data_IF_986499653805
#
_entry.id   IF_986499653805
#
_cell.length_a   1.000
_cell.length_b   1.000
_cell.length_c   1.000
_cell.angle_alpha   90.00
_cell.angle_beta   90.00
_cell.angle_gamma   90.00
#
_symmetry.space_group_name_H-M   'P 1'
#
loop_
_entity.id
_entity.type
_entity.pdbx_description
1 polymer ?
#
# COMPACT_ATOMS: atom_id res chain seq x y z
N UNK A 1 12.36 11.40 -9.22
CA UNK A 1 11.61 11.68 -10.33
C UNK A 1 10.46 12.29 -9.20
N UNK A 2 9.63 11.38 -8.14
CA UNK A 2 8.73 11.95 -7.71
C UNK A 2 9.42 12.82 -6.60
N UNK A 3 10.47 12.91 -6.12
CA UNK A 3 11.14 13.96 -5.23
C UNK A 3 11.36 15.03 -5.60
N UNK A 4 11.53 15.31 -7.02
CA UNK A 4 11.36 16.63 -7.64
C UNK A 4 10.12 17.10 -8.02
N UNK A 5 8.94 16.53 -8.30
CA UNK A 5 7.26 16.46 -8.42
C UNK A 5 7.31 17.48 -7.13
N UNK A 6 7.32 16.58 -5.97
CA UNK A 6 7.17 16.93 -4.94
C UNK A 6 7.37 18.28 -4.28
N UNK A 7 8.82 18.81 -4.47
CA UNK A 7 9.27 19.96 -4.48
C UNK A 7 8.85 20.94 -5.39
N UNK A 8 8.69 20.92 -7.02
CA UNK A 8 8.05 21.15 -7.72
C UNK A 8 6.44 21.94 -6.89
N UNK A 9 5.97 20.88 -6.68
CA UNK A 9 4.21 21.03 -6.77
C UNK A 9 4.36 22.08 -5.34
N UNK A 10 5.00 22.48 -3.95
CA UNK A 10 5.36 23.14 -3.10
C UNK A 10 5.91 24.27 -3.59
N UNK A 11 6.52 24.50 -4.07
CA UNK A 11 6.94 25.56 -4.75
C UNK A 11 5.95 26.68 -5.69
N UNK A 12 5.29 25.48 -6.22
CA UNK A 12 4.42 26.33 -7.29
C UNK A 12 3.35 26.66 -6.29
N UNK A 13 3.04 26.08 -5.72
CA UNK A 13 1.50 26.32 -4.54
C UNK A 13 1.98 27.38 -3.76
N UNK A 14 3.52 27.62 -2.91
CA UNK A 14 3.31 28.70 -2.06
C UNK A 14 3.38 29.85 -3.02
N UNK A 15 4.51 29.76 -4.07
CA UNK A 15 4.32 31.24 -5.30
C UNK A 15 2.59 31.67 -5.61
N UNK A 16 1.82 30.89 -5.77
CA UNK A 16 0.71 31.07 -6.43
C UNK A 16 -0.06 31.42 -4.71
N UNK A 17 0.47 31.30 -3.99
CA UNK A 17 -1.07 31.46 -2.71
C UNK A 17 -0.28 33.10 -2.23
N UNK A 18 0.83 33.03 -1.66
CA UNK A 18 1.98 34.34 -1.74
C UNK A 18 1.27 35.76 -2.98
N UNK A 19 1.29 34.99 -4.10
CA UNK A 19 0.68 36.30 -5.11
C UNK A 19 -0.33 36.65 -4.76
N UNK A 20 -1.21 35.90 -4.99
CA UNK A 20 -2.57 35.80 -4.43
C UNK A 20 -2.95 36.89 -3.20
N UNK A 21 -1.86 36.37 -2.25
CA UNK A 21 -2.14 37.50 -1.03
C UNK A 21 -1.42 38.86 -1.29
N UNK A 22 -0.07 39.05 -1.78
CA UNK A 22 0.19 40.16 -2.25
C UNK A 22 -0.80 40.64 -2.87
N UNK A 23 -1.33 40.09 -3.71
CA UNK A 23 -2.62 40.84 -5.04
C UNK A 23 -3.75 41.48 -4.00
N UNK A 24 -4.17 40.51 -2.83
CA UNK A 24 -5.55 41.01 -2.06
C UNK A 24 -5.37 41.98 -1.11
N UNK A 25 -3.96 41.86 -0.56
CA UNK A 25 -3.49 43.40 0.30
C UNK A 25 -3.47 44.55 -0.21
N UNK A 26 -3.00 44.42 -1.60
CA UNK A 26 -2.63 45.85 -2.36
C UNK A 26 -4.45 46.51 -2.83
N UNK A 27 -5.14 45.52 -3.04
CA UNK A 27 -6.68 45.76 -3.47
C UNK A 27 -7.27 46.26 -2.14
N UNK A 28 -6.76 45.34 -0.86
CA UNK A 28 -7.17 46.35 0.12
C UNK A 28 -7.14 47.43 0.67
N UNK A 29 -5.84 47.33 0.30
CA UNK A 29 -5.09 48.96 0.41
C UNK A 29 -5.34 50.45 -0.39
N UNK A 30 -5.78 49.50 -1.30
CA UNK A 30 -6.22 50.84 -2.25
C UNK A 30 -7.83 51.20 -2.50
N UNK A 31 -8.95 50.05 -1.81
CA UNK A 31 -10.38 50.40 -1.43
C UNK A 31 -10.21 51.63 -0.32
N UNK A 32 -9.60 51.30 1.33
CA UNK A 32 -9.47 51.92 2.01
C UNK A 32 -9.04 53.32 1.92
N UNK A 33 -7.85 53.89 0.91
CA UNK A 33 -7.96 54.63 0.39
C UNK A 33 -8.82 55.65 -0.47
N UNK A 34 -9.61 54.95 -1.93
CA UNK A 34 -10.16 55.12 -2.30
C UNK A 34 -11.50 55.44 -1.36
N UNK A 35 -12.17 55.08 -0.41
CA UNK A 35 -13.16 55.08 0.12
C UNK A 35 -13.29 56.13 1.42
N UNK A 36 -12.35 57.34 0.86
CA UNK A 36 -11.90 58.65 1.75
C UNK A 36 -13.35 59.53 1.69
N UNK A 37 -14.14 59.53 2.25
CA UNK A 37 -15.24 60.59 2.02
C UNK A 37 -14.48 62.15 1.80
N UNK A 38 -14.90 62.90 1.33
CA UNK A 38 -14.41 64.21 0.63
C UNK A 38 -14.81 64.86 2.11
N UNK A 39 -13.80 66.12 2.32
CA UNK A 39 -14.28 66.56 3.69
C UNK A 39 -15.34 67.28 3.46
N UNK A 40 -16.51 66.79 4.22
CA UNK A 40 -17.49 67.25 3.97
C UNK A 40 -18.00 69.05 3.89
N UNK A 41 -18.41 69.75 3.51
CA UNK A 41 -18.40 71.36 3.95
C UNK A 41 -18.46 71.51 4.94
N UNK A 42 -17.54 72.53 5.49
CA UNK A 42 -17.47 72.76 6.72
C UNK A 42 -18.53 73.52 7.06
N UNK A 43 -19.55 73.07 7.81
CA UNK A 43 -20.83 73.60 8.36
C UNK A 43 -20.14 74.37 9.78
N UNK A 44 -19.86 75.14 9.29
CA UNK A 44 -19.40 76.43 11.05
C UNK A 44 -20.70 76.08 11.69
N UNK A 45 -20.19 75.60 12.96
CA UNK A 45 -21.58 75.97 13.58
C UNK A 45 -21.36 77.35 14.23
N UNK A 46 -22.46 78.11 14.61
CA UNK A 46 -23.20 79.38 15.12
C UNK A 46 -22.68 78.82 16.19
N UNK A 47 -21.91 79.16 16.71
CA UNK A 47 -21.36 79.48 18.13
C UNK A 47 -21.11 80.89 18.39
N UNK A 48 -22.05 81.67 18.91
CA UNK A 48 -21.65 83.24 19.31
C UNK A 48 -22.37 82.48 20.50
N UNK A 49 -21.30 82.90 21.64
CA UNK A 49 -21.15 82.92 22.94
C UNK A 49 -20.62 82.09 24.28
N UNK A 50 -19.42 81.94 24.84
CA UNK A 50 -19.05 81.54 26.01
C UNK A 50 -18.35 80.14 25.28
N UNK A 51 -17.11 80.85 25.22
CA UNK A 51 -15.70 79.71 25.93
C UNK A 51 -14.94 80.44 25.74
N UNK A 52 -13.86 80.71 27.05
CA UNK A 52 -12.12 81.19 27.25
C UNK A 52 -11.26 80.58 26.16
N UNK A 53 -10.18 81.10 25.18
CA UNK A 53 -9.35 80.92 24.93
C UNK A 53 -8.45 79.37 25.43
N UNK A 54 -8.96 78.93 24.67
CA UNK A 54 -7.70 77.36 24.43
C UNK A 54 -7.61 77.56 22.67
N UNK A 55 -6.83 78.77 22.23
CA UNK A 55 -6.35 78.16 21.14
C UNK A 55 -5.49 76.93 20.64
N UNK A 56 -6.10 76.07 20.27
CA UNK A 56 -5.52 74.77 19.71
C UNK A 56 -5.06 74.92 18.59
N UNK A 57 -3.56 74.96 18.60
CA UNK A 57 -3.09 75.62 17.10
C UNK A 57 -3.52 74.57 16.05
N UNK A 58 -3.91 75.01 14.82
CA UNK A 58 -4.66 74.28 13.72
C UNK A 58 -3.16 72.97 13.54
N UNK A 59 -2.23 73.43 13.82
CA UNK A 59 -1.16 72.79 13.27
C UNK A 59 -0.95 71.42 14.32
N UNK A 60 -0.96 71.69 15.85
CA UNK A 60 -1.13 70.81 16.95
C UNK A 60 -2.38 69.78 16.02
N UNK A 61 -3.15 70.38 16.31
CA UNK A 61 -4.61 69.15 15.33
C UNK A 61 -4.57 68.84 14.28
N UNK A 62 -3.69 68.58 13.16
CA UNK A 62 -3.25 68.44 12.13
C UNK A 62 -2.50 67.39 12.45
N UNK A 63 -1.37 67.72 12.88
CA UNK A 63 -0.08 66.48 13.66
C UNK A 63 -0.49 65.31 14.32
N UNK A 64 -2.14 65.69 15.36
CA UNK A 64 -2.54 64.56 16.41
C UNK A 64 -3.27 63.63 14.89
N UNK A 65 -4.04 64.40 13.69
CA UNK A 65 -4.97 63.73 13.07
C UNK A 65 -3.60 62.79 12.26
N UNK A 66 -2.75 63.43 11.99
CA UNK A 66 -1.95 62.22 11.26
C UNK A 66 -0.99 61.43 11.62
N UNK A 67 -0.62 61.59 13.41
CA UNK A 67 -0.04 60.65 13.88
C UNK A 67 -1.18 59.29 13.98
N UNK A 68 -2.69 59.84 14.43
CA UNK A 68 -3.53 59.00 14.70
C UNK A 68 -3.33 58.09 13.58
N UNK A 69 -3.39 58.25 11.92
CA UNK A 69 -3.65 57.74 11.12
C UNK A 69 -2.59 56.89 10.75
N UNK A 70 -1.36 57.31 11.05
CA UNK A 70 -0.02 56.51 10.61
C UNK A 70 -0.07 55.37 11.34
N UNK A 71 -0.91 55.30 12.56
CA UNK A 71 -0.70 54.27 13.86
C UNK A 71 -2.09 53.03 13.47
N UNK A 72 -2.77 53.41 12.89
CA UNK A 72 -4.35 53.17 12.22
C UNK A 72 -3.80 52.03 11.25
N UNK A 73 -2.70 52.62 10.38
CA UNK A 73 -2.67 52.33 9.15
C UNK A 73 -1.06 51.13 9.17
N UNK A 74 -0.13 51.62 10.33
CA UNK A 74 0.60 50.07 10.60
C UNK A 74 -0.04 48.92 11.39
N UNK A 75 -1.33 49.53 11.79
CA UNK A 75 -1.77 48.53 12.62
C UNK A 75 -2.50 47.42 11.52
N UNK A 76 -3.06 47.97 10.34
CA UNK A 76 -3.47 47.59 9.61
C UNK A 76 -2.71 46.51 9.06
N UNK A 77 -1.64 47.39 8.30
CA UNK A 77 -0.32 46.29 7.52
C UNK A 77 -0.23 45.34 8.67
N UNK A 78 0.32 45.42 9.63
CA UNK A 78 0.81 44.70 10.68
C UNK A 78 -0.56 43.19 11.01
N UNK A 79 -1.50 43.56 11.12
CA UNK A 79 -2.79 42.34 11.12
C UNK A 79 -2.97 41.76 9.65
N UNK A 80 -2.63 42.52 8.54
CA UNK A 80 -2.67 41.86 7.28
C UNK A 80 -1.71 40.72 7.07
N UNK A 81 -0.27 41.24 7.70
CA UNK A 81 1.11 40.41 7.58
C UNK A 81 1.12 39.29 8.55
N UNK A 82 0.32 39.71 9.30
CA UNK A 82 0.37 38.12 10.65
C UNK A 82 -0.66 37.18 9.84
N UNK A 83 -2.10 38.09 9.22
CA UNK A 83 -2.36 36.60 8.70
C UNK A 83 -2.21 36.02 7.63
N UNK A 84 -1.46 36.39 6.35
CA UNK A 84 -0.40 36.54 5.52
C UNK A 84 0.56 35.14 5.67
N UNK A 85 0.57 35.50 6.87
CA UNK A 85 1.90 33.77 7.47
C UNK A 85 0.90 32.91 7.74
N UNK A 86 -0.15 33.19 8.69
CA UNK A 86 -1.12 32.21 9.24
C UNK A 86 -1.46 30.94 8.32
N UNK A 87 -1.85 32.11 7.15
CA UNK A 87 -2.44 31.21 5.86
C UNK A 87 -1.51 30.37 5.37
N UNK A 88 0.05 31.02 4.94
CA UNK A 88 0.81 30.24 4.26
C UNK A 88 1.64 29.09 4.79
N UNK A 89 1.77 29.42 6.47
CA UNK A 89 1.98 28.53 7.07
C UNK A 89 0.92 27.38 6.99
N UNK A 90 -0.47 27.15 6.90
CA UNK A 90 -1.37 26.48 6.96
C UNK A 90 -1.25 25.97 5.65
N UNK A 91 -1.46 26.30 4.20
CA UNK A 91 -1.03 25.97 3.62
C UNK A 91 0.07 25.24 3.59
N UNK A 92 1.22 24.85 3.61
CA UNK A 92 2.73 24.78 3.86
C UNK A 92 2.16 23.25 4.84
N UNK A 93 1.52 23.21 5.45
CA UNK A 93 1.37 22.33 6.45
C UNK A 93 0.50 20.96 5.88
N UNK A 94 -0.59 21.89 5.53
CA UNK A 94 -1.76 21.28 4.47
C UNK A 94 -0.94 19.87 3.55
N UNK A 95 -0.54 21.15 2.28
CA UNK A 95 0.70 20.58 1.13
C UNK A 95 1.39 19.25 1.37
N UNK A 96 2.21 19.55 2.42
CA UNK A 96 3.33 18.55 3.07
C UNK A 96 2.67 17.43 3.63
N UNK A 97 1.39 17.24 4.40
CA UNK A 97 0.80 16.82 4.53
C UNK A 97 -0.01 15.44 3.67
N UNK A 98 -1.19 16.04 3.02
CA UNK A 98 -1.44 15.59 1.84
C UNK A 98 -0.27 15.06 0.80
N UNK A 99 1.00 15.68 0.35
CA UNK A 99 2.03 15.06 -0.37
C UNK A 99 2.31 13.62 0.24
N UNK A 100 2.66 13.91 1.36
CA UNK A 100 2.66 11.90 2.57
C UNK A 100 1.95 11.87 1.95
N UNK A 101 0.73 12.05 2.13
CA UNK A 101 -0.53 10.81 2.21
C UNK A 101 -0.80 10.49 0.69
N UNK A 102 -0.51 10.98 -0.67
CA UNK A 102 -0.97 10.64 -1.75
C UNK A 102 0.23 10.55 -2.57
N UNK A 103 1.27 11.44 -2.37
CA UNK A 103 2.24 10.63 -3.58
C UNK A 103 3.27 9.46 -3.18
N UNK A 104 3.30 9.00 -1.68
CA UNK A 104 4.09 8.16 -1.35
C UNK A 104 3.79 6.70 -1.24
N UNK A 105 2.40 6.56 -1.27
CA UNK A 105 1.67 5.53 -1.52
C UNK A 105 2.12 4.82 -2.96
N UNK A 106 1.87 6.25 -4.32
CA UNK A 106 1.68 6.06 -5.32
C UNK A 106 3.35 5.46 -5.84
N UNK A 107 4.38 6.02 -5.16
CA UNK A 107 5.61 5.82 -5.58
C UNK A 107 5.84 4.70 -4.85
N UNK A 108 5.47 3.90 -3.76
CA UNK A 108 5.66 2.60 -3.24
C UNK A 108 5.34 1.64 -4.15
N UNK A 109 4.28 2.15 -4.61
CA UNK A 109 3.15 1.03 -5.84
C UNK A 109 4.33 1.57 -7.04
N UNK A 110 4.77 1.89 -7.59
CA UNK A 110 5.55 2.02 -8.75
C UNK A 110 6.54 1.20 -8.59
N UNK A 111 7.41 1.95 -7.63
CA UNK A 111 8.48 0.50 -7.07
C UNK A 111 9.03 -0.47 -7.14
N UNK A 112 7.52 -1.01 -6.09
CA UNK A 112 6.91 -2.42 -6.08
C UNK A 112 6.92 -3.05 -7.54
N UNK A 113 5.91 -2.34 -8.59
CA UNK A 113 5.85 -3.22 -9.82
C UNK A 113 7.14 -2.48 -10.53
N UNK A 114 7.51 -1.70 -10.60
CA UNK A 114 9.34 -1.58 -11.34
C UNK A 114 10.17 -3.56 -11.00
N UNK A 115 10.02 -3.51 -9.71
CA UNK A 115 10.82 -4.55 -9.26
C UNK A 115 10.18 -5.90 -9.32
N UNK A 116 8.78 -6.12 -9.44
CA UNK A 116 8.26 -7.32 -10.11
C UNK A 116 8.56 -7.65 -11.42
N UNK A 117 8.15 -6.24 -12.16
CA UNK A 117 8.62 -6.96 -13.79
C UNK A 117 9.93 -6.97 -13.99
N UNK A 118 11.00 -7.02 -12.85
CA UNK A 118 12.27 -6.85 -13.34
C UNK A 118 12.49 -8.55 -12.52
N UNK A 119 11.98 -9.12 -11.68
CA UNK A 119 11.87 -10.42 -11.34
C UNK A 119 11.04 -11.13 -12.28
N UNK A 120 9.88 -10.84 -12.60
CA UNK A 120 9.36 -11.92 -12.99
C UNK A 120 9.96 -11.87 -14.72
N UNK A 121 10.87 -11.12 -15.54
CA UNK A 121 11.40 -11.57 -16.28
C UNK A 121 13.02 -11.82 -16.41
N UNK A 122 13.59 -11.79 -14.86
CA UNK A 122 14.72 -12.75 -14.30
C UNK A 122 14.13 -14.24 -14.37
N UNK A 123 12.53 -14.71 -13.72
CA UNK A 123 12.28 -16.02 -13.56
C UNK A 123 12.03 -16.54 -15.06
N UNK A 124 11.74 -16.13 -15.96
CA UNK A 124 11.24 -16.31 -17.20
C UNK A 124 12.29 -16.68 -18.27
N UNK A 125 13.10 -16.01 -17.94
CA UNK A 125 14.59 -15.99 -18.92
C UNK A 125 15.47 -17.68 -18.70
N UNK A 126 15.03 -17.98 -17.38
CA UNK A 126 15.94 -19.11 -16.86
C UNK A 126 15.43 -20.46 -17.36
N UNK A 127 14.03 -20.85 -17.32
CA UNK A 127 13.26 -21.79 -17.97
C UNK A 127 13.09 -21.36 -19.77
N UNK A 128 13.11 -20.32 -20.21
CA UNK A 128 13.41 -19.88 -21.64
C UNK A 128 14.70 -20.70 -22.57
N UNK A 129 15.94 -20.21 -21.19
CA UNK A 129 17.13 -20.56 -21.89
C UNK A 129 17.59 -22.05 -21.43
N UNK A 130 17.23 -22.49 -21.10
CA UNK A 130 17.20 -24.09 -20.19
C UNK A 130 16.35 -25.33 -21.55
N UNK A 131 15.31 -24.31 -21.88
CA UNK A 131 14.80 -24.97 -23.06
C UNK A 131 15.13 -24.93 -24.19
N UNK A 132 16.12 -23.68 -24.25
CA UNK A 132 16.50 -23.39 -25.68
C UNK A 132 17.55 -24.45 -26.00
N UNK A 133 18.49 -24.43 -25.09
CA UNK A 133 19.47 -25.14 -24.47
C UNK A 133 19.51 -26.97 -24.70
N UNK A 134 18.11 -27.26 -24.31
CA UNK A 134 17.68 -29.07 -24.20
C UNK A 134 17.37 -28.91 -25.58
N UNK A 135 16.77 -27.70 -26.98
CA UNK A 135 16.41 -27.93 -28.02
C UNK A 135 17.74 -27.72 -28.68
N UNK A 136 18.53 -27.23 -28.78
CA UNK A 136 19.96 -27.12 -28.81
C UNK A 136 20.34 -29.03 -29.41
N UNK A 137 20.42 -29.50 -27.88
CA UNK A 137 21.11 -30.60 -27.90
C UNK A 137 20.40 -31.90 -28.09
N UNK A 138 19.09 -31.59 -28.56
CA UNK A 138 18.24 -31.90 -29.15
C UNK A 138 18.25 -32.97 -31.19
N UNK A 139 18.78 -31.39 -31.36
CA UNK A 139 19.57 -31.45 -32.80
C UNK A 139 20.47 -32.35 -33.23
N UNK A 140 20.97 -32.65 -31.58
CA UNK A 140 22.57 -32.89 -31.31
C UNK A 140 22.51 -34.80 -31.45
N UNK A 141 21.44 -35.18 -30.63
CA UNK A 141 20.82 -36.67 -30.68
C UNK A 141 19.77 -36.93 -30.73
N UNK A 142 19.34 -37.62 -31.65
CA UNK A 142 17.81 -38.05 -31.88
C UNK A 142 17.05 -39.05 -30.88
N UNK A 143 17.76 -39.82 -30.13
CA UNK A 143 16.99 -41.31 -29.26
C UNK A 143 17.33 -41.04 -28.12
N UNK A 144 16.95 -38.99 -27.77
CA UNK A 144 17.48 -38.69 -26.20
C UNK A 144 16.13 -37.84 -25.74
N UNK A 145 14.97 -38.92 -25.22
CA UNK A 145 13.82 -38.92 -24.26
C UNK A 145 14.20 -38.10 -22.93
N UNK A 146 15.11 -37.64 -22.66
CA UNK A 146 15.52 -36.96 -21.36
C UNK A 146 15.46 -35.66 -21.67
N UNK A 147 16.21 -35.39 -22.99
CA UNK A 147 16.05 -33.35 -22.94
C UNK A 147 14.14 -33.12 -23.48
N UNK A 148 13.71 -34.13 -23.87
CA UNK A 148 12.36 -34.32 -24.06
C UNK A 148 11.36 -33.52 -22.85
N UNK A 149 11.89 -34.20 -21.77
CA UNK A 149 11.15 -34.24 -20.56
C UNK A 149 11.54 -33.02 -19.98
N UNK A 150 13.11 -32.88 -19.78
CA UNK A 150 13.10 -31.47 -19.39
C UNK A 150 12.73 -30.45 -20.34
N UNK A 151 13.12 -30.11 -21.71
CA UNK A 151 11.63 -29.14 -21.81
C UNK A 151 10.37 -29.27 -21.84
N UNK A 152 9.35 -30.07 -21.61
CA UNK A 152 8.23 -30.20 -20.98
C UNK A 152 8.39 -29.47 -19.51
N UNK A 153 8.90 -29.95 -18.90
CA UNK A 153 8.91 -29.72 -17.59
C UNK A 153 9.47 -28.02 -17.52
N UNK A 154 9.92 -27.71 -18.00
CA UNK A 154 10.33 -26.12 -17.87
C UNK A 154 8.95 -25.31 -18.64
N UNK A 155 8.41 -26.21 -19.57
CA UNK A 155 7.48 -25.39 -20.16
C UNK A 155 6.09 -25.08 -19.25
N UNK A 156 6.24 -26.39 -18.55
CA UNK A 156 5.11 -26.30 -17.53
C UNK A 156 5.32 -25.47 -16.11
N UNK A 157 6.73 -25.40 -16.21
CA UNK A 157 7.13 -23.76 -14.80
C UNK A 157 6.75 -22.92 -15.16
N UNK A 158 7.13 -22.55 -16.35
CA UNK A 158 7.12 -21.36 -16.91
C UNK A 158 5.29 -20.84 -17.47
N UNK A 159 4.45 -21.92 -17.44
CA UNK A 159 3.25 -21.57 -17.60
C UNK A 159 2.85 -21.45 -16.36
N UNK A 160 2.91 -22.15 -15.37
CA UNK A 160 2.54 -22.00 -13.93
C UNK A 160 2.98 -19.78 -13.90
N UNK A 161 4.34 -20.06 -14.10
CA UNK A 161 4.71 -18.86 -13.41
C UNK A 161 3.77 -17.78 -13.68
N UNK A 162 3.61 -17.52 -15.83
CA UNK A 162 2.68 -16.82 -15.84
C UNK A 162 0.93 -16.71 -15.87
N UNK A 163 1.14 -18.15 -15.11
CA UNK A 163 -1.01 -17.72 -14.74
C UNK A 163 -0.82 -17.20 -12.63
N UNK A 164 0.65 -17.42 -12.66
CA UNK A 164 0.47 -16.77 -10.97
C UNK A 164 0.64 -15.64 -11.29
N UNK A 165 1.54 -14.92 -12.38
CA UNK A 165 1.72 -13.17 -12.05
C UNK A 165 0.54 -12.77 -12.88
N UNK A 166 -0.24 -12.88 -13.70
CA UNK A 166 -1.67 -13.29 -13.94
C UNK A 166 -2.32 -12.59 -12.82
N UNK A 167 -2.65 -14.10 -12.27
CA UNK A 167 -3.56 -13.68 -11.26
C UNK A 167 -3.05 -13.06 -10.27
N UNK A 168 -1.83 -12.30 -9.36
CA UNK A 168 -1.57 -11.40 -9.07
C UNK A 168 -1.80 -10.20 -9.35
N UNK A 169 -1.45 -9.88 -10.77
CA UNK A 169 -2.05 -8.68 -11.31
C UNK A 169 -3.21 -8.53 -11.73
N UNK A 170 -4.39 -9.12 -11.59
CA UNK A 170 -5.71 -9.32 -11.32
C UNK A 170 -6.10 -8.71 -10.09
N UNK A 171 -5.45 -9.83 -8.54
CA UNK A 171 -6.01 -9.57 -7.50
C UNK A 171 -5.27 -7.78 -7.25
N UNK A 172 -4.29 -7.05 -7.39
CA UNK A 172 -3.41 -6.09 -7.35
C UNK A 172 -4.54 -4.96 -7.86
N UNK A 173 -5.13 -5.22 -9.09
CA UNK A 173 -6.28 -4.10 -9.97
C UNK A 173 -7.47 -4.38 -9.17
N UNK A 174 -7.69 -4.85 -8.29
CA UNK A 174 -8.90 -4.92 -7.76
C UNK A 174 -10.43 -5.80 -8.53
N UNK A 175 -9.58 -6.37 -9.87
CA UNK A 175 -10.55 -6.96 -10.90
C UNK A 175 -11.02 -7.96 -10.33
N UNK A 176 -10.99 -8.95 -8.99
CA UNK A 176 -11.74 -10.13 -8.77
C UNK A 176 -12.83 -9.40 -7.68
N UNK A 177 -13.60 -9.93 -8.27
CA UNK A 177 -15.02 -10.34 -7.71
C UNK A 177 -14.58 -11.33 -6.69
N UNK A 178 -15.04 -10.40 -5.05
CA UNK A 178 -15.00 -11.31 -4.15
C UNK A 178 -15.91 -12.50 -4.67
N UNK A 179 -15.00 -14.03 -4.40
CA UNK A 179 -15.37 -15.23 -4.86
C UNK A 179 -16.53 -15.42 -3.74
N UNK A 180 -17.42 -15.77 -4.53
CA UNK A 180 -18.87 -16.14 -3.96
C UNK A 180 -18.68 -17.28 -2.81
N UNK A 181 -19.01 -16.72 -1.28
CA UNK A 181 -19.49 -17.80 -0.18
C UNK A 181 -20.50 -18.96 -0.51
N UNK A 182 -19.78 -20.28 -0.30
CA UNK A 182 -20.88 -21.37 -0.15
C UNK A 182 -20.48 -22.18 0.98
N UNK A 183 -21.06 -23.11 1.21
CA UNK A 183 -21.16 -23.74 2.18
C UNK A 183 -20.38 -24.96 1.88
N UNK A 184 -19.21 -25.10 2.68
CA UNK A 184 -18.08 -25.92 2.15
C UNK A 184 -17.71 -26.87 3.48
N UNK A 185 -17.71 -28.40 2.92
CA UNK A 185 -17.49 -28.92 4.23
C UNK A 185 -15.62 -29.26 4.30
N UNK A 186 -15.11 -28.60 4.88
CA UNK A 186 -13.33 -28.29 4.60
C UNK A 186 -12.85 -29.42 5.35
N UNK A 187 -13.55 -29.99 6.03
CA UNK A 187 -12.67 -31.11 6.58
C UNK A 187 -13.09 -32.51 5.23
N UNK A 188 -13.73 -32.54 4.80
CA UNK A 188 -13.48 -33.92 3.65
C UNK A 188 -12.94 -32.84 2.45
N UNK A 189 -12.73 -31.85 2.09
CA UNK A 189 -12.18 -31.15 0.64
C UNK A 189 -10.54 -31.60 1.49
N UNK A 190 -10.21 -31.08 2.57
CA UNK A 190 -8.65 -31.64 3.01
C UNK A 190 -8.16 -33.13 2.94
N UNK A 191 -9.25 -33.78 3.14
CA UNK A 191 -9.00 -35.11 3.55
C UNK A 191 -8.58 -35.56 1.63
N UNK A 192 -9.50 -35.23 0.95
CA UNK A 192 -9.63 -35.26 -0.65
C UNK A 192 -8.47 -34.58 -0.98
N UNK A 193 -7.51 -33.68 -0.61
CA UNK A 193 -6.37 -32.83 -0.64
C UNK A 193 -4.87 -34.03 -0.09
N UNK A 194 -5.00 -34.28 0.32
CA UNK A 194 -4.05 -35.06 1.37
C UNK A 194 -4.22 -36.26 0.49
N UNK A 195 -5.33 -36.88 -0.28
CA UNK A 195 -4.82 -38.47 -1.14
C UNK A 195 -4.86 -37.45 -2.33
N UNK A 196 -4.43 -36.10 -2.89
CA UNK A 196 -3.87 -36.11 -3.98
C UNK A 196 -2.31 -35.83 -3.80
N UNK A 197 -1.71 -35.23 -2.75
CA UNK A 197 -1.02 -34.87 -2.30
C UNK A 197 0.37 -36.19 -1.64
N UNK A 198 0.00 -37.05 -0.99
CA UNK A 198 0.21 -38.03 -0.34
C UNK A 198 1.23 -38.67 -1.32
N UNK A 199 0.72 -39.41 -2.60
CA UNK A 199 2.08 -39.72 -3.71
C UNK A 199 3.09 -39.38 -3.69
N UNK A 200 3.34 -37.60 -3.64
CA UNK A 200 3.93 -36.60 -3.70
C UNK A 200 4.89 -36.24 -2.16
N UNK A 201 4.66 -36.92 -1.29
CA UNK A 201 5.39 -37.25 -0.22
C UNK A 201 5.84 -38.24 0.58
N UNK A 202 7.31 -38.15 0.47
CA UNK A 202 7.71 -39.63 1.21
C UNK A 202 7.93 -40.02 2.65
N UNK A 203 6.98 -39.20 3.08
CA UNK A 203 6.93 -39.13 4.66
C UNK A 203 5.68 -39.58 5.39
N UNK A 204 5.28 -39.33 6.80
CA UNK A 204 3.82 -39.56 6.83
C UNK A 204 3.13 -38.29 6.81
N UNK A 205 1.89 -38.29 6.72
CA UNK A 205 1.04 -37.44 6.48
C UNK A 205 0.31 -36.91 7.83
N UNK A 206 -0.45 -36.40 9.12
CA UNK A 206 -0.75 -36.69 10.46
C UNK A 206 -1.86 -35.60 9.78
N UNK A 207 -3.42 -35.85 10.16
CA UNK A 207 -4.61 -34.75 9.84
C UNK A 207 -5.14 -35.24 11.02
N UNK A 208 -5.42 -34.25 11.72
CA UNK A 208 -6.42 -34.02 13.57
C UNK A 208 -7.54 -33.04 12.79
N UNK A 209 -8.53 -32.79 12.88
CA UNK A 209 -9.36 -32.30 12.96
C UNK A 209 -10.70 -32.62 14.50
N UNK A 210 -11.38 -31.48 14.62
CA UNK A 210 -12.08 -31.36 16.21
C UNK A 210 -13.21 -32.53 15.64
N UNK A 211 -13.97 -33.57 16.21
CA UNK A 211 -15.19 -34.03 15.94
C UNK A 211 -16.08 -33.41 15.16
N UNK A 212 -16.89 -33.73 14.51
CA UNK A 212 -17.99 -32.79 13.66
C UNK A 212 -17.75 -32.60 12.26
N UNK A 213 -18.46 -32.45 11.68
CA UNK A 213 -18.67 -32.08 9.88
C UNK A 213 -18.30 -30.58 9.75
N UNK A 214 -16.53 -29.97 9.61
CA UNK A 214 -17.04 -28.35 9.42
C UNK A 214 -17.40 -27.61 8.24
N UNK A 215 -18.96 -27.46 8.71
CA UNK A 215 -19.43 -26.77 7.11
C UNK A 215 -19.38 -25.15 7.60
N UNK A 216 -18.30 -24.57 6.82
CA UNK A 216 -17.50 -22.94 6.56
C UNK A 216 -18.88 -22.58 5.66
N UNK A 217 -19.38 -21.28 5.62
CA UNK A 217 -19.38 -20.47 4.63
C UNK A 217 -18.35 -19.87 4.23
N UNK A 218 -17.85 -19.99 3.04
CA UNK A 218 -16.36 -19.57 2.43
C UNK A 218 -16.30 -19.54 1.28
N UNK A 219 -15.69 -18.94 0.72
CA UNK A 219 -14.85 -18.77 -0.44
C UNK A 219 -14.35 -20.02 -1.30
N UNK A 220 -14.92 -21.00 -1.47
CA UNK A 220 -14.49 -22.21 -1.87
C UNK A 220 -13.05 -21.97 -2.58
N UNK A 221 -13.04 -21.77 -3.49
CA UNK A 221 -11.73 -21.70 -4.72
C UNK A 221 -10.64 -21.00 -3.57
N UNK A 222 -11.00 -20.09 -3.15
CA UNK A 222 -9.88 -19.12 -2.28
C UNK A 222 -9.35 -20.13 -1.41
N UNK A 223 -9.97 -21.02 -0.30
CA UNK A 223 -9.57 -21.53 0.39
C UNK A 223 -9.13 -22.96 -0.03
N UNK A 224 -9.64 -23.67 -0.57
CA UNK A 224 -8.45 -24.71 -1.51
C UNK A 224 -7.42 -24.28 -2.38
N UNK A 225 -7.29 -23.11 -3.02
CA UNK A 225 -6.03 -22.49 -3.43
C UNK A 225 -4.95 -22.19 -2.35
N UNK A 226 -5.39 -21.41 -1.35
CA UNK A 226 -4.25 -21.46 -0.13
C UNK A 226 -4.11 -23.00 0.88
N UNK A 227 -4.74 -23.76 0.22
CA UNK A 227 -4.73 -24.97 1.16
C UNK A 227 -3.42 -25.92 -0.04
N UNK A 228 -3.85 -25.90 -1.03
CA UNK A 228 -2.57 -26.18 -2.30
C UNK A 228 -1.30 -25.67 -2.14
N UNK A 229 -1.42 -24.21 -1.94
CA UNK A 229 -0.37 -23.56 -1.89
C UNK A 229 0.26 -24.34 -0.86
N UNK A 230 -0.09 -24.02 0.28
CA UNK A 230 0.52 -24.30 1.60
C UNK A 230 0.56 -25.74 1.47
N UNK A 231 0.22 -26.97 1.29
CA UNK A 231 0.81 -28.49 0.91
C UNK A 231 2.14 -28.76 0.08
N UNK A 232 1.98 -27.79 -1.29
CA UNK A 232 2.93 -28.22 -2.08
C UNK A 232 3.95 -27.80 -1.48
N UNK A 233 4.15 -26.36 -0.76
CA UNK A 233 5.51 -25.57 0.26
C UNK A 233 5.30 -26.71 1.26
N UNK A 234 4.34 -27.24 1.89
CA UNK A 234 5.03 -28.66 3.35
C UNK A 234 5.46 -29.54 2.27
N UNK A 235 4.99 -30.45 1.08
CA UNK A 235 5.78 -31.90 0.42
C UNK A 235 7.10 -31.02 0.10
N UNK A 236 7.13 -29.73 -0.75
CA UNK A 236 8.37 -29.72 -0.91
C UNK A 236 9.69 -29.90 -0.04
N UNK A 237 9.32 -28.52 1.27
CA UNK A 237 10.31 -28.73 1.92
C UNK A 237 9.96 -29.43 3.58
N UNK A 238 9.04 -30.45 3.70
CA UNK A 238 9.15 -31.20 4.43
C UNK A 238 10.06 -32.57 4.52
N UNK A 239 10.40 -33.40 5.36
CA UNK A 239 11.56 -34.38 4.94
C UNK A 239 10.45 -35.73 5.64
N UNK A 240 9.66 -35.73 6.66
CA UNK A 240 9.69 -37.55 7.45
C UNK A 240 8.06 -36.69 7.70
N UNK A 241 7.40 -35.89 8.06
CA UNK A 241 6.61 -35.44 8.94
C UNK A 241 5.60 -34.38 8.54
N UNK A 242 4.54 -34.62 7.91
CA UNK A 242 3.28 -33.37 7.49
C UNK A 242 2.45 -33.41 8.71
N UNK A 243 1.86 -32.37 9.26
CA UNK A 243 0.93 -32.30 10.27
C UNK A 243 0.24 -31.44 9.84
N UNK A 244 -1.22 -31.37 10.01
CA UNK A 244 -2.65 -31.02 9.61
C UNK A 244 -3.57 -31.02 10.03
N UNK A 245 -3.91 -29.78 10.98
CA UNK A 245 -4.69 -29.15 12.19
C UNK A 245 -5.55 -28.39 11.83
N UNK A 246 -7.03 -28.78 11.79
CA UNK A 246 -7.97 -28.00 11.32
C UNK A 246 -9.36 -27.92 12.35
N UNK A 247 -8.81 -26.78 12.90
CA UNK A 247 -10.06 -26.00 14.33
C UNK A 247 -11.47 -25.51 14.17
N UNK A 248 -11.93 -24.90 14.69
CA UNK A 248 -13.17 -24.03 14.14
C UNK A 248 -13.04 -22.69 13.46
N UNK A 249 -11.52 -22.25 14.10
CA UNK A 249 -11.48 -20.73 13.47
C UNK A 249 -9.70 -20.60 12.98
N UNK A 250 -9.46 -22.14 12.59
CA UNK A 250 -8.00 -22.00 11.85
C UNK A 250 -7.34 -23.31 11.39
N UNK A 251 -7.04 -23.13 9.98
CA UNK A 251 -6.24 -24.29 9.92
C UNK A 251 -4.76 -24.12 9.59
N UNK A 252 -4.11 -25.22 10.33
CA UNK A 252 -2.26 -25.12 10.50
C UNK A 252 -2.14 -26.08 9.57
N UNK A 253 -0.85 -26.19 8.84
CA UNK A 253 0.19 -27.20 7.89
C UNK A 253 1.64 -27.01 8.65
N UNK A 254 1.96 -28.08 9.40
CA UNK A 254 3.37 -27.80 9.77
C UNK A 254 4.62 -29.27 9.11
N UNK A 255 5.31 -28.61 9.07
CA UNK A 255 6.32 -29.66 8.13
C UNK A 255 7.27 -29.68 9.21
N UNK A 256 8.49 -30.60 8.95
CA UNK A 256 9.87 -31.52 9.67
C UNK A 256 10.86 -30.49 9.16
N UNK A 257 11.00 -29.85 7.85
CA UNK A 257 11.99 -29.93 7.07
C UNK A 257 12.65 -28.38 7.65
N UNK A 258 13.48 -27.54 6.90
CA UNK A 258 14.46 -26.82 7.11
C UNK A 258 13.63 -25.62 7.89
N UNK A 259 14.04 -25.36 8.96
CA UNK A 259 13.64 -23.88 9.21
C UNK A 259 13.62 -22.83 8.75
N UNK A 260 12.41 -21.72 8.60
CA UNK A 260 12.80 -20.61 8.30
C UNK A 260 13.19 -19.70 9.77
N UNK A 261 14.36 -18.59 8.97
CA UNK A 261 15.00 -17.79 9.56
C UNK A 261 13.70 -17.18 10.63
N UNK A 262 13.72 -16.33 11.60
CA UNK A 262 13.37 -15.66 12.36
C UNK A 262 12.85 -14.25 11.49
N UNK A 263 14.21 -13.64 10.98
CA UNK A 263 14.04 -12.21 10.24
C UNK A 263 13.73 -12.68 8.94
N UNK A 264 13.00 -14.06 8.68
CA UNK A 264 12.38 -14.31 7.32
C UNK A 264 11.09 -14.57 7.04
N UNK A 265 10.43 -14.89 8.54
CA UNK A 265 8.87 -15.12 8.81
C UNK A 265 7.85 -14.25 8.25
N UNK A 266 8.31 -12.96 8.34
CA UNK A 266 7.65 -12.15 7.55
C UNK A 266 7.45 -11.65 5.97
N UNK A 267 8.91 -11.95 5.63
CA UNK A 267 9.44 -12.29 4.24
C UNK A 267 9.16 -12.97 3.23
N UNK A 268 8.79 -14.09 4.06
CA UNK A 268 8.40 -15.22 2.79
C UNK A 268 7.17 -14.75 2.11
N UNK A 269 5.92 -14.16 2.66
CA UNK A 269 4.93 -13.90 2.23
C UNK A 269 4.92 -12.83 0.87
N UNK A 270 6.36 -12.76 0.48
CA UNK A 270 6.80 -11.32 -0.64
C UNK A 270 6.95 -12.09 -1.49
N UNK A 271 6.52 -11.29 -2.61
CA UNK A 271 6.65 -11.96 -4.11
C UNK A 271 8.23 -12.24 -4.59
N UNK A 272 8.12 -12.83 -5.06
CA UNK A 272 9.68 -13.72 -5.62
C UNK A 272 10.57 -14.39 -4.50
N UNK A 273 10.25 -13.78 -2.92
CA UNK A 273 10.94 -13.76 -1.82
C UNK A 273 11.23 -16.24 -1.89
N UNK A 274 12.96 -16.41 -1.60
CA UNK A 274 12.68 -17.80 -1.51
C UNK A 274 13.92 -17.38 -0.10
N UNK A 275 13.86 -18.54 0.58
CA UNK A 275 15.05 -18.88 1.98
C UNK A 275 16.27 -19.84 0.96
N UNK A 276 15.74 -20.70 -0.22
CA UNK A 276 16.69 -21.47 -0.82
C UNK A 276 16.32 -21.63 -2.30
N UNK A 277 17.39 -21.27 -3.04
CA UNK A 277 16.91 -20.87 -4.23
C UNK A 277 17.63 -22.31 -5.09
N UNK A 278 17.88 -23.31 -4.23
CA UNK A 278 18.55 -24.79 -5.57
C UNK A 278 17.01 -25.21 -5.25
N UNK A 279 15.85 -25.04 -4.84
CA UNK A 279 14.46 -25.51 -4.83
C UNK A 279 13.83 -24.81 -5.91
N UNK A 280 12.94 -26.18 -6.83
CA UNK A 280 12.09 -25.29 -7.84
C UNK A 280 11.18 -24.31 -6.50
N UNK A 281 10.59 -23.30 -7.78
CA UNK A 281 9.26 -23.01 -7.06
C UNK A 281 9.74 -20.71 -7.50
N UNK A 282 8.71 -20.45 -7.95
CA UNK A 282 8.83 -19.08 -8.37
C UNK A 282 8.88 -18.22 -7.17
N UNK A 283 8.12 -18.43 -5.83
CA UNK A 283 8.69 -17.44 -4.53
C UNK A 283 7.50 -16.94 -4.99
N UNK A 284 6.03 -17.12 -5.85
CA UNK A 284 4.85 -16.67 -5.72
C UNK A 284 4.11 -17.17 -4.93
N UNK A 285 4.01 -18.68 -4.82
CA UNK A 285 2.49 -18.85 -3.90
C UNK A 285 2.15 -18.92 -2.76
N UNK A 286 3.15 -18.30 -2.09
CA UNK A 286 3.10 -17.70 -0.44
C UNK A 286 2.18 -16.60 -0.87
N UNK A 287 3.04 -15.48 -1.41
CA UNK A 287 2.64 -14.07 -1.56
C UNK A 287 1.18 -13.99 -2.19
N UNK A 288 0.66 -15.20 -3.01
CA UNK A 288 -0.96 -15.20 -3.52
C UNK A 288 -1.57 -15.69 -2.12
N UNK A 289 -1.04 -17.11 -1.69
CA UNK A 289 -2.21 -17.25 -0.68
C UNK A 289 -1.96 -15.82 0.57
N UNK A 290 -1.07 -15.20 0.94
CA UNK A 290 -1.26 -14.13 1.51
C UNK A 290 -2.53 -12.69 1.05
N UNK A 291 -2.33 -12.63 0.03
CA UNK A 291 -3.47 -11.70 -0.97
C UNK A 291 -4.51 -12.49 -1.06
N UNK A 292 -5.29 -13.57 -0.58
CA UNK A 292 -5.67 -14.18 -1.11
C UNK A 292 -6.82 -14.43 0.45
N UNK A 293 -5.87 -14.48 1.42
CA UNK A 293 -6.28 -14.40 3.22
C UNK A 293 -6.60 -12.48 3.13
N UNK A 294 -5.69 -11.83 2.83
CA UNK A 294 -5.90 -10.37 2.95
C UNK A 294 -7.44 -9.61 2.46
N UNK A 295 -7.59 -10.41 0.72
CA UNK A 295 -8.92 -10.66 0.19
C UNK A 295 -10.24 -10.91 0.91
N UNK A 296 -9.92 -11.90 2.01
CA UNK A 296 -11.37 -12.21 2.77
C UNK A 296 -11.06 -12.07 4.12
N UNK A 297 -10.59 -11.25 4.75
CA UNK A 297 -10.40 -10.76 6.31
C UNK A 297 -9.63 -11.79 6.89
N UNK A 298 -8.87 -12.89 6.21
CA UNK A 298 -8.24 -13.99 7.27
C UNK A 298 -6.61 -13.50 7.70
N UNK A 299 -6.08 -14.29 8.41
CA UNK A 299 -4.88 -14.02 8.52
C UNK A 299 -4.21 -15.07 8.61
N UNK A 300 -2.87 -15.40 8.09
CA UNK A 300 -1.99 -15.93 7.29
C UNK A 300 -0.76 -15.78 8.40
N UNK A 301 -0.15 -16.71 9.02
CA UNK A 301 1.33 -16.50 10.04
C UNK A 301 2.01 -17.79 9.69
N UNK A 302 3.41 -17.54 9.45
CA UNK A 302 3.89 -18.72 10.01
C UNK A 302 4.98 -18.41 11.05
N UNK A 303 5.73 -19.74 11.78
CA UNK A 303 5.53 -19.89 12.64
C UNK A 303 6.81 -20.90 13.00
N UNK A 304 7.92 -21.05 13.90
CA UNK A 304 8.60 -22.20 14.05
C UNK A 304 8.62 -22.39 15.66
N UNK A 305 7.67 -23.82 15.48
CA UNK A 305 7.48 -24.45 17.02
C UNK A 305 7.83 -26.22 16.99
N UNK A 306 8.68 -26.47 18.19
CA UNK A 306 8.89 -27.68 18.35
C UNK A 306 9.96 -28.42 17.06
N UNK A 307 10.87 -27.68 16.53
CA UNK A 307 11.44 -27.88 15.52
C UNK A 307 10.53 -28.38 14.13
N UNK A 308 9.49 -27.24 13.87
CA UNK A 308 9.12 -27.69 12.71
C UNK A 308 8.95 -26.22 12.25
N UNK A 309 8.74 -25.63 10.50
CA UNK A 309 8.00 -24.71 10.07
C UNK A 309 6.17 -24.94 10.23
N UNK A 310 5.21 -24.20 11.12
CA UNK A 310 3.94 -24.05 10.74
C UNK A 310 3.47 -22.87 9.96
N UNK A 311 2.64 -23.03 9.12
CA UNK A 311 2.09 -22.36 8.25
C UNK A 311 0.51 -21.98 8.98
N UNK A 312 -0.16 -21.06 9.37
CA UNK A 312 -1.70 -20.90 10.13
C UNK A 312 -2.01 -19.40 9.19
N UNK A 313 -3.50 -20.14 9.15
CA UNK A 313 -4.53 -19.21 8.43
C UNK A 313 -5.29 -19.41 9.51
N UNK A 314 -6.01 -18.09 9.87
CA UNK A 314 -7.03 -18.11 10.57
C UNK A 314 -8.28 -17.04 9.89
N UNK A 315 -9.34 -17.85 10.27
CA UNK A 315 -10.41 -17.54 10.03
C UNK A 315 -10.99 -16.30 10.90
N UNK A 316 -11.06 -15.12 10.24
CA UNK A 316 -11.53 -13.94 11.17
C UNK A 316 -13.48 -13.92 10.82
N UNK A 317 -14.39 -14.53 12.09
CA UNK A 317 -15.77 -14.53 11.84
C UNK A 317 -16.19 -13.61 12.18
N UNK A 318 -16.15 -11.84 12.50
CA UNK A 318 -15.95 -10.90 13.25
C UNK A 318 -16.31 -9.77 11.96
N UNK A 319 -16.12 -9.72 10.33
CA UNK A 319 -15.93 -9.14 9.46
C UNK A 319 -17.44 -9.75 8.51
N UNK A 320 -18.24 -10.33 8.72
CA UNK A 320 -19.46 -10.64 8.01
C UNK A 320 -20.48 -10.15 8.33
N UNK A 321 -21.00 -8.82 8.82
CA UNK A 321 -21.97 -8.20 8.37
C UNK A 321 -22.47 -7.99 7.27
#
# INVERSE_FOLDING_TARGET
MFQKLRKRIIIITMAVTTTVLILSGILIMVFSTASRPAPGPHHEPDFQNNISEHHFDDEELRNFIQSDRAEGQGRLIASLVAVDIIVETTVLIIIVYASKRIVEPVKNSYDRQKIFIANASHELKTPLAVIQANMEALEMDEENQHWKDNIETEINHANKLVLDLLQLAKMDAGSIMKSTTERVNLNAEIKKRIEMFAPKFPGKIHYTSLPGSFIHQLPKQDILQILDILLDNATKYGKQTLEIHLTKTSLSISNDGTKVKTEDLEKIFDRFYQTDKSKEGSGLGLAIAKTLCDQNCWTIKCSNQNSRTTFTVYFNPKNRT
#
